data_IF_639825225474
#
_entry.id   IF_639825225474
#
_cell.length_a   1.000
_cell.length_b   1.000
_cell.length_c   1.000
_cell.angle_alpha   90.00
_cell.angle_beta   90.00
_cell.angle_gamma   90.00
#
_symmetry.space_group_name_H-M   'P 1'
#
loop_
_entity.id
_entity.type
_entity.pdbx_description
1 polymer ?
#
# COMPACT_ATOMS: atom_id res chain seq x y z
N UNK A 1 -14.19 9.75 -39.96
CA UNK A 1 -13.76 8.26 -39.74
C UNK A 1 -14.01 8.63 -38.09
N UNK A 2 -14.39 7.70 -37.68
CA UNK A 2 -14.68 7.54 -35.97
C UNK A 2 -13.37 7.05 -35.53
N UNK A 3 -12.55 7.51 -35.35
CA UNK A 3 -11.18 7.25 -34.76
C UNK A 3 -11.50 7.19 -33.65
N UNK A 4 -12.15 6.36 -32.76
CA UNK A 4 -12.35 5.80 -30.98
C UNK A 4 -10.89 5.31 -30.93
N UNK A 5 -10.01 5.90 -30.15
CA UNK A 5 -9.09 5.55 -29.53
C UNK A 5 -9.65 4.56 -28.77
N UNK A 6 -9.37 3.14 -29.11
CA UNK A 6 -9.93 2.16 -27.95
C UNK A 6 -8.76 1.61 -27.17
N UNK A 7 -9.00 1.90 -26.33
CA UNK A 7 -7.90 1.57 -24.82
C UNK A 7 -7.44 0.13 -25.03
N UNK A 8 -5.82 -0.82 -25.17
CA UNK A 8 -5.93 -1.82 -25.19
C UNK A 8 -5.48 -2.29 -23.56
N UNK A 9 -4.80 -1.70 -22.86
CA UNK A 9 -4.05 -1.78 -21.53
C UNK A 9 -5.14 -0.35 -20.38
N UNK A 10 -5.24 -1.16 -19.43
CA UNK A 10 -5.68 -0.08 -18.09
C UNK A 10 -4.65 -0.49 -16.68
N UNK A 11 -4.09 0.80 -17.08
CA UNK A 11 -2.71 0.29 -15.45
C UNK A 11 -3.91 1.14 -14.50
N UNK A 12 -3.85 0.55 -12.98
CA UNK A 12 -4.21 0.81 -11.78
C UNK A 12 -3.40 1.00 -10.86
N UNK A 13 -3.47 1.82 -9.73
CA UNK A 13 -2.76 1.86 -8.71
C UNK A 13 -3.59 0.98 -7.77
N UNK A 14 -2.71 0.68 -6.60
CA UNK A 14 -3.17 -0.37 -5.65
C UNK A 14 -3.57 0.43 -4.47
N UNK A 15 -3.15 1.26 -3.60
CA UNK A 15 -3.86 1.74 -2.43
C UNK A 15 -4.55 2.85 -2.62
N UNK A 16 -5.75 3.04 -2.46
CA UNK A 16 -6.77 4.39 -2.28
C UNK A 16 -7.43 4.14 -3.77
N UNK A 17 -7.61 3.04 -4.70
CA UNK A 17 -7.73 3.21 -5.97
C UNK A 17 -8.60 1.71 -6.18
N UNK A 18 -7.82 0.79 -5.97
CA UNK A 18 -8.85 -0.76 -5.96
C UNK A 18 -8.75 -1.19 -4.76
N UNK A 19 -7.98 -1.09 -3.48
CA UNK A 19 -7.71 -1.28 -2.08
C UNK A 19 -7.73 -0.23 -1.20
N UNK A 20 -8.56 -0.27 -0.19
CA UNK A 20 -8.98 0.69 1.00
C UNK A 20 -7.49 0.64 1.86
N UNK A 21 -6.93 1.81 1.93
CA UNK A 21 -5.85 2.06 2.85
C UNK A 21 -6.50 2.28 4.10
N UNK A 22 -7.90 3.43 4.05
CA UNK A 22 -8.31 3.53 5.39
C UNK A 22 -8.74 2.53 6.62
N UNK A 23 -9.02 1.02 5.95
CA UNK A 23 -8.69 -0.65 6.88
C UNK A 23 -7.98 -1.26 7.22
N UNK A 24 -6.51 -0.73 6.79
CA UNK A 24 -5.99 -1.06 6.53
C UNK A 24 -4.89 -1.49 8.78
N UNK A 25 -5.11 -0.06 9.19
CA UNK A 25 -5.20 -0.51 10.75
C UNK A 25 -6.61 -0.60 11.43
N UNK A 26 -5.64 -1.62 12.17
CA UNK A 26 -6.63 -2.49 13.26
C UNK A 26 -6.08 -2.01 14.67
N UNK A 27 -6.41 -1.40 15.25
CA UNK A 27 -5.30 -1.77 16.84
C UNK A 27 -5.88 -2.70 17.47
N UNK A 28 -6.62 -3.63 17.53
CA UNK A 28 -7.08 -4.69 18.22
C UNK A 28 -5.44 -5.84 17.66
N UNK A 29 -4.79 -5.82 16.15
CA UNK A 29 -3.98 -6.22 15.99
C UNK A 29 -2.43 -5.81 15.93
N UNK A 30 -2.47 -4.42 16.21
CA UNK A 30 -0.94 -4.16 16.76
C UNK A 30 -0.69 -4.25 18.04
N UNK A 31 -1.91 -4.27 18.96
CA UNK A 31 -2.30 -4.54 20.55
C UNK A 31 -0.84 -5.84 20.66
N UNK A 32 -1.49 -6.85 19.74
CA UNK A 32 -1.54 -8.24 19.46
C UNK A 32 -0.06 -8.69 19.60
N UNK A 33 0.45 -7.71 17.98
CA UNK A 33 2.14 -7.69 17.80
C UNK A 33 2.96 -7.00 19.36
N UNK A 34 2.55 -5.99 19.63
CA UNK A 34 3.55 -5.97 21.17
C UNK A 34 3.63 -6.06 21.96
N UNK A 35 2.21 -7.12 22.70
CA UNK A 35 2.24 -7.79 23.67
C UNK A 35 3.42 -9.07 23.20
N UNK A 36 3.33 -9.20 22.36
CA UNK A 36 4.83 -10.24 21.60
C UNK A 36 6.24 -9.82 21.95
N UNK A 37 6.29 -8.65 21.57
CA UNK A 37 7.35 -7.91 22.10
C UNK A 37 7.57 -7.33 24.03
N UNK A 38 6.33 -8.05 24.78
CA UNK A 38 6.53 -7.37 25.96
C UNK A 38 5.79 -5.68 26.56
N UNK A 39 5.08 -5.64 25.52
CA UNK A 39 4.55 -4.28 25.58
C UNK A 39 2.93 -3.73 25.67
N UNK A 40 2.73 -3.71 26.43
CA UNK A 40 0.99 -3.65 26.95
C UNK A 40 0.50 -1.65 26.57
N UNK A 41 -0.21 -2.17 25.67
CA UNK A 41 -0.75 -0.28 25.36
C UNK A 41 -2.42 -1.01 25.31
N UNK A 42 -2.80 0.28 25.48
CA UNK A 42 -4.57 0.32 25.77
C UNK A 42 -5.37 0.48 24.09
N UNK A 43 -6.17 0.54 24.07
CA UNK A 43 -7.01 0.20 22.57
C UNK A 43 -6.90 2.22 21.92
N UNK A 44 -6.83 3.04 22.91
CA UNK A 44 -7.52 4.07 22.79
C UNK A 44 -5.88 5.09 22.71
N UNK A 45 -4.94 4.68 23.56
CA UNK A 45 -3.24 5.13 23.08
C UNK A 45 -3.34 4.57 21.59
N UNK A 46 -3.49 3.18 21.70
CA UNK A 46 -2.61 2.76 20.18
C UNK A 46 -3.62 3.25 18.95
N UNK A 47 -4.85 3.64 19.04
CA UNK A 47 -5.48 4.03 17.93
C UNK A 47 -5.06 5.76 17.94
N UNK A 48 -4.96 6.44 19.15
CA UNK A 48 -4.41 7.17 18.64
C UNK A 48 -3.18 7.67 18.40
N UNK A 49 -1.84 6.73 18.51
CA UNK A 49 -0.81 6.33 17.99
C UNK A 49 -0.91 6.41 16.37
N UNK A 50 -1.59 5.44 15.90
CA UNK A 50 -1.98 4.88 14.47
C UNK A 50 -2.14 6.30 13.82
N UNK A 51 -3.45 6.90 13.94
CA UNK A 51 -3.74 8.03 13.92
C UNK A 51 -2.95 9.30 13.47
N UNK A 52 -1.68 9.70 14.75
CA UNK A 52 -0.91 10.35 14.69
C UNK A 52 0.18 10.07 13.44
N UNK A 53 0.42 8.90 13.19
CA UNK A 53 1.49 8.34 12.15
C UNK A 53 0.85 9.05 10.84
N UNK A 54 -0.58 8.36 10.70
CA UNK A 54 -1.37 8.48 9.65
C UNK A 54 -1.22 9.89 8.93
N UNK A 55 -1.47 11.09 10.04
CA UNK A 55 -1.38 12.72 9.53
C UNK A 55 0.19 13.11 10.02
N UNK A 56 1.35 12.45 10.45
CA UNK A 56 2.51 12.65 10.16
C UNK A 56 2.71 12.15 8.52
N UNK A 57 2.25 11.01 8.03
CA UNK A 57 2.87 10.49 6.86
C UNK A 57 2.21 11.46 5.63
N UNK A 58 1.49 12.40 5.55
CA UNK A 58 0.80 12.95 5.02
C UNK A 58 1.52 14.73 5.33
N UNK A 59 1.86 15.32 6.21
CA UNK A 59 3.03 16.21 6.12
C UNK A 59 3.71 16.38 5.29
N UNK A 60 4.11 18.16 4.64
CA UNK A 60 5.33 17.92 4.06
C UNK A 60 6.73 17.44 4.41
N UNK A 61 6.97 17.10 5.73
CA UNK A 61 7.98 16.41 6.58
C UNK A 61 7.95 15.07 6.15
N UNK A 62 6.35 14.48 6.19
CA UNK A 62 6.43 13.07 6.10
C UNK A 62 6.91 12.28 4.74
N UNK A 63 6.07 13.48 3.97
CA UNK A 63 6.21 13.10 2.30
C UNK A 63 8.27 13.66 2.08
N UNK A 64 8.81 14.18 2.48
CA UNK A 64 10.04 14.25 2.44
C UNK A 64 10.84 12.84 2.95
N UNK A 65 10.14 12.82 4.46
CA UNK A 65 10.96 10.97 4.85
C UNK A 65 10.86 9.67 3.69
N UNK A 66 9.84 10.20 2.72
CA UNK A 66 9.42 8.83 2.27
C UNK A 66 9.70 9.25 0.53
N UNK A 67 10.79 9.86 0.60
CA UNK A 67 10.58 10.56 -0.80
C UNK A 67 11.52 9.45 -1.64
N UNK A 68 11.64 8.80 -2.88
CA UNK A 68 12.03 8.12 -3.77
C UNK A 68 12.40 6.59 -2.02
N UNK A 69 11.11 6.40 -1.56
CA UNK A 69 11.74 5.33 -0.08
C UNK A 69 10.87 3.86 -1.19
N UNK A 70 10.27 4.12 -2.10
CA UNK A 70 9.19 2.80 -2.42
C UNK A 70 10.09 2.16 -3.72
N UNK A 71 11.61 2.19 -3.78
CA UNK A 71 12.32 2.10 -4.65
C UNK A 71 13.31 0.44 -4.62
N UNK A 72 12.98 0.55 -2.88
CA UNK A 72 13.26 -1.23 -2.24
C UNK A 72 12.32 -1.66 -0.81
N UNK A 73 12.35 -2.85 -0.57
CA UNK A 73 11.64 -2.99 0.71
C UNK A 73 12.53 -2.50 1.48
N UNK A 74 13.28 -2.43 1.82
CA UNK A 74 14.46 -1.41 2.95
C UNK A 74 14.56 -0.55 2.61
N UNK A 75 13.94 0.46 1.76
CA UNK A 75 14.43 1.42 1.79
C UNK A 75 12.59 2.14 2.45
N UNK A 76 11.75 1.48 1.46
CA UNK A 76 10.62 1.76 2.09
C UNK A 76 10.17 1.36 4.07
N UNK A 77 10.45 0.51 4.46
CA UNK A 77 10.50 0.39 5.67
C UNK A 77 11.05 1.27 6.47
N UNK A 78 12.71 1.41 6.44
CA UNK A 78 13.16 2.68 6.75
C UNK A 78 12.90 3.84 7.04
N UNK A 79 12.30 4.73 5.55
CA UNK A 79 11.31 5.78 5.96
C UNK A 79 10.05 5.06 6.60
N UNK A 80 9.25 4.37 6.20
CA UNK A 80 8.47 4.14 7.53
C UNK A 80 8.59 4.21 9.08
N UNK A 81 9.54 3.76 8.94
CA UNK A 81 10.64 3.48 11.05
C UNK A 81 10.34 4.97 11.20
N UNK A 82 10.82 5.89 10.07
CA UNK A 82 11.50 7.50 10.09
C UNK A 82 9.94 8.14 10.57
N UNK A 83 8.82 8.14 9.76
CA UNK A 83 7.86 8.68 9.90
C UNK A 83 7.00 8.37 11.47
N UNK A 84 7.09 7.12 11.50
CA UNK A 84 6.52 6.66 12.82
C UNK A 84 7.15 7.35 14.12
N UNK A 85 8.53 6.90 14.24
CA UNK A 85 9.07 7.92 15.50
C UNK A 85 9.32 9.26 15.15
N UNK A 86 8.69 9.58 14.09
CA UNK A 86 8.90 11.25 14.43
C UNK A 86 7.31 11.37 15.10
N UNK A 87 7.00 10.93 15.68
CA UNK A 87 5.70 11.13 16.34
C UNK A 87 5.89 10.64 17.58
N UNK A 88 5.43 11.95 18.50
CA UNK A 88 5.63 11.77 20.38
C UNK A 88 4.75 10.73 21.19
N UNK A 89 5.78 9.39 21.71
CA UNK A 89 5.19 8.48 22.32
C UNK A 89 5.32 7.42 21.45
N UNK A 90 5.84 7.33 20.07
CA UNK A 90 6.03 6.12 19.46
C UNK A 90 7.90 5.25 19.44
N UNK A 91 8.03 4.52 19.97
CA UNK A 91 9.11 3.50 20.26
C UNK A 91 9.65 2.88 18.72
N UNK A 92 10.54 2.01 18.97
CA UNK A 92 10.89 1.42 17.73
C UNK A 92 9.88 0.46 17.67
N UNK A 93 9.57 -0.62 18.71
CA UNK A 93 8.75 -1.71 18.79
C UNK A 93 7.88 -1.03 18.18
N UNK A 94 6.68 -0.26 18.20
CA UNK A 94 5.78 0.56 18.07
C UNK A 94 5.75 0.48 16.39
N UNK A 95 6.97 1.19 15.93
CA UNK A 95 7.29 1.22 14.83
C UNK A 95 7.31 0.26 13.71
N UNK A 96 7.96 -0.07 14.38
CA UNK A 96 7.89 -2.06 13.80
C UNK A 96 6.63 -2.57 13.49
N UNK A 97 6.00 -3.00 14.61
CA UNK A 97 4.38 -3.56 14.41
C UNK A 97 3.61 -2.15 13.33
N UNK A 98 3.78 -1.11 13.91
CA UNK A 98 2.95 -0.31 12.87
C UNK A 98 3.22 -0.89 11.12
N UNK A 99 4.63 -0.97 10.87
CA UNK A 99 4.51 -1.52 9.50
C UNK A 99 4.10 -2.63 9.52
N UNK A 100 4.68 -3.67 10.39
CA UNK A 100 4.24 -4.88 9.95
C UNK A 100 2.74 -5.41 9.93
N UNK A 101 1.76 -4.49 10.19
CA UNK A 101 0.69 -3.82 10.16
C UNK A 101 0.05 -3.22 9.15
N UNK A 102 0.98 -2.38 8.59
CA UNK A 102 0.54 -2.08 7.41
C UNK A 102 1.03 -2.84 5.73
N UNK A 103 2.32 -3.50 6.38
CA UNK A 103 2.70 -4.46 4.90
C UNK A 103 1.85 -5.74 5.18
N UNK A 104 0.85 -6.04 5.75
CA UNK A 104 0.23 -7.22 5.81
C UNK A 104 -0.77 -7.07 4.65
N UNK A 105 -0.95 -8.05 4.21
CA UNK A 105 -1.98 -8.40 2.82
C UNK A 105 -3.17 -8.54 3.06
N UNK A 106 -3.47 -9.44 4.34
CA UNK A 106 -4.47 -9.72 4.67
C UNK A 106 -5.49 -8.24 5.22
N UNK A 107 -4.67 -7.25 5.42
CA UNK A 107 -5.20 -5.74 5.79
C UNK A 107 -5.98 -4.91 5.51
N UNK A 108 -5.34 -5.30 3.96
CA UNK A 108 -5.94 -4.50 2.68
C UNK A 108 -7.06 -5.47 1.85
N UNK A 109 -8.51 -4.84 2.27
CA UNK A 109 -9.72 -5.27 1.49
C UNK A 109 -9.64 -4.34 0.75
N UNK A 110 -10.18 -5.29 -0.46
CA UNK A 110 -11.21 -4.17 -1.83
C UNK A 110 -11.87 -2.66 -1.59
N UNK A 111 -12.08 -2.22 -2.57
CA UNK A 111 -13.15 -1.46 -2.42
C UNK A 111 -14.32 -2.52 -3.33
N UNK A 112 -15.53 -2.07 -2.90
CA UNK A 112 -16.90 -2.63 -3.08
C UNK A 112 -17.41 -2.96 -4.56
N UNK A 113 -16.76 -2.09 -5.45
CA UNK A 113 -16.87 -1.80 -6.36
C UNK A 113 -15.43 -2.32 -7.72
N UNK A 114 -14.57 -2.79 -7.09
CA UNK A 114 -13.23 -3.13 -7.35
C UNK A 114 -13.45 -4.37 -8.33
N UNK A 115 -14.35 -5.29 -7.56
CA UNK A 115 -14.71 -6.62 -8.26
C UNK A 115 -15.13 -6.47 -9.67
N UNK A 116 -16.15 -5.71 -9.35
CA UNK A 116 -17.29 -5.44 -10.84
C UNK A 116 -16.23 -4.98 -11.67
N UNK A 117 -15.53 -3.96 -11.43
CA UNK A 117 -14.61 -2.90 -12.93
C UNK A 117 -13.87 -3.90 -13.33
N UNK A 118 -13.18 -4.62 -12.81
CA UNK A 118 -12.07 -5.61 -12.82
C UNK A 118 -12.37 -7.02 -14.11
N UNK A 119 -13.70 -7.19 -13.21
CA UNK A 119 -14.52 -8.17 -14.22
C UNK A 119 -15.07 -7.94 -15.71
N UNK A 120 -15.63 -6.30 -15.13
CA UNK A 120 -16.16 -5.40 -16.55
C UNK A 120 -14.95 -5.81 -17.73
N UNK A 121 -13.51 -4.82 -17.13
CA UNK A 121 -12.69 -4.68 -18.04
C UNK A 121 -12.03 -6.07 -18.54
N UNK A 122 -12.08 -7.12 -18.07
CA UNK A 122 -11.63 -8.19 -18.13
C UNK A 122 -12.48 -9.24 -19.66
N UNK A 123 -14.03 -8.45 -19.01
CA UNK A 123 -14.93 -8.87 -20.21
C UNK A 123 -15.00 -8.57 -21.62
N UNK A 124 -14.50 -7.23 -21.30
CA UNK A 124 -14.64 -6.59 -22.99
C UNK A 124 -13.34 -6.27 -23.31
N UNK A 125 -12.28 -7.47 -22.94
CA UNK A 125 -11.18 -7.93 -24.02
C UNK A 125 -9.73 -6.68 -23.27
N UNK A 126 -9.99 -6.05 -22.67
CA UNK A 126 -9.01 -5.17 -21.99
C UNK A 126 -8.17 -5.67 -21.33
N UNK A 127 -6.79 -5.69 -21.44
CA UNK A 127 -5.68 -5.83 -20.42
C UNK A 127 -5.68 -4.94 -19.62
N UNK A 128 -5.29 -5.54 -18.11
CA UNK A 128 -5.28 -4.76 -16.99
C UNK A 128 -3.60 -5.30 -15.86
N UNK A 129 -3.41 -4.26 -15.79
CA UNK A 129 -1.82 -4.50 -14.84
C UNK A 129 -2.03 -3.05 -13.85
N UNK A 130 -1.19 -3.32 -12.94
CA UNK A 130 -0.83 -2.54 -12.17
C UNK A 130 0.19 -2.01 -12.03
N UNK A 131 0.16 -0.91 -11.45
CA UNK A 131 1.95 0.08 -11.47
C UNK A 131 1.57 0.90 -10.01
N UNK A 132 2.26 0.51 -9.25
CA UNK A 132 2.13 1.08 -8.05
C UNK A 132 3.64 1.23 -7.35
N UNK A 133 3.66 2.73 -6.40
CA UNK A 133 4.54 2.71 -5.29
C UNK A 133 4.18 2.02 -3.92
N UNK A 134 5.29 0.99 -3.62
CA UNK A 134 4.80 0.26 -2.84
C UNK A 134 5.92 -0.69 -2.23
N UNK A 135 5.95 -1.12 -1.08
CA UNK A 135 7.56 -1.60 -0.22
C UNK A 135 7.42 -2.91 -0.07
N UNK A 136 6.42 -3.91 -0.80
CA UNK A 136 6.24 -5.13 -0.39
C UNK A 136 5.45 -5.68 -1.36
N UNK A 137 5.79 -7.39 -1.44
CA UNK A 137 4.73 -8.33 -2.70
C UNK A 137 3.11 -7.93 -2.16
N UNK A 138 2.19 -7.12 -2.81
CA UNK A 138 0.93 -6.76 -2.79
C UNK A 138 0.27 -8.20 -3.70
N UNK A 139 0.47 -9.45 -4.54
CA UNK A 139 -0.08 -10.20 -5.27
C UNK A 139 -0.83 -11.00 -4.20
N UNK A 140 -0.45 -11.62 -3.21
CA UNK A 140 -1.44 -12.33 -2.23
C UNK A 140 -2.50 -11.45 -1.51
N UNK A 141 -2.41 -9.92 -1.62
CA UNK A 141 -3.68 -9.53 -1.31
C UNK A 141 -5.02 -9.78 -2.84
N UNK A 142 -4.31 -9.51 -3.70
CA UNK A 142 -4.97 -9.96 -4.70
C UNK A 142 -5.65 -11.06 -5.09
N UNK A 143 -4.76 -12.30 -4.49
CA UNK A 143 -5.14 -13.57 -4.38
C UNK A 143 -6.48 -13.64 -3.38
N UNK A 144 -6.25 -13.66 -2.28
CA UNK A 144 -7.13 -13.58 -1.12
C UNK A 144 -8.47 -13.06 -1.47
N UNK A 145 -8.36 -12.00 -2.18
CA UNK A 145 -9.67 -11.16 -2.63
C UNK A 145 -10.16 -11.68 -3.59
N UNK A 146 -9.74 -13.42 -4.68
CA UNK A 146 -10.68 -13.61 -5.74
C UNK A 146 -9.62 -12.65 -7.46
N UNK A 147 -8.83 -12.15 -7.32
CA UNK A 147 -9.50 -10.57 -8.31
C UNK A 147 -8.10 -10.66 -9.26
N UNK A 148 -6.80 -11.50 -8.66
CA UNK A 148 -5.62 -12.03 -9.45
C UNK A 148 -6.07 -12.64 -10.61
N UNK A 149 -6.55 -13.39 -11.22
CA UNK A 149 -7.45 -14.11 -12.17
C UNK A 149 -7.73 -12.76 -13.44
N UNK A 150 -7.88 -11.29 -13.18
CA UNK A 150 -8.19 -10.18 -13.86
C UNK A 150 -6.82 -9.55 -14.14
N UNK A 151 -5.83 -9.60 -13.67
CA UNK A 151 -4.48 -8.83 -13.65
C UNK A 151 -3.62 -9.54 -14.56
N UNK A 152 -3.44 -8.97 -15.81
CA UNK A 152 -1.77 -9.50 -16.31
C UNK A 152 -1.03 -9.27 -16.07
N UNK A 153 -0.68 -7.89 -15.52
CA UNK A 153 0.41 -7.72 -15.01
C UNK A 153 0.91 -6.61 -13.76
N UNK A 154 2.03 -6.70 -13.14
CA UNK A 154 2.03 -6.06 -11.83
C UNK A 154 3.61 -5.50 -12.33
N UNK A 155 3.50 -3.87 -12.00
CA UNK A 155 4.63 -3.50 -11.91
C UNK A 155 4.96 -2.54 -10.33
N UNK A 156 5.93 -3.46 -9.65
CA UNK A 156 5.61 -2.65 -8.22
C UNK A 156 7.14 -2.05 -8.16
N UNK A 157 7.24 -0.65 -7.56
CA UNK A 157 8.34 -0.07 -7.37
C UNK A 157 9.31 -0.32 -6.62
N UNK A 158 9.11 -0.99 -5.53
CA UNK A 158 10.40 -1.61 -4.96
C UNK A 158 11.04 -2.69 -5.70
N UNK A 159 10.25 -3.83 -6.81
CA UNK A 159 10.85 -4.51 -7.25
C UNK A 159 11.75 -3.84 -8.68
N UNK A 160 11.15 -2.67 -9.52
CA UNK A 160 11.87 -2.48 -10.51
C UNK A 160 13.04 -1.17 -10.17
N UNK A 161 12.84 -0.41 -8.80
CA UNK A 161 13.93 0.09 -8.47
C UNK A 161 13.58 1.50 -9.04
N UNK A 162 12.37 1.80 -9.09
CA UNK A 162 11.72 3.30 -9.74
C UNK A 162 10.66 3.32 -8.72
N UNK A 163 10.05 4.74 -8.37
CA UNK A 163 8.69 4.95 -8.29
C UNK A 163 8.24 5.83 -9.11
N UNK A 164 7.21 5.74 -9.06
CA UNK A 164 6.21 7.14 -10.08
C UNK A 164 6.37 8.24 -9.14
N UNK A 165 6.06 9.40 -9.88
CA UNK A 165 6.41 9.68 -11.13
C UNK A 165 7.28 9.29 -12.09
N UNK A 166 8.51 8.70 -11.60
CA UNK A 166 9.73 8.43 -12.38
C UNK A 166 9.84 8.05 -13.45
N UNK A 167 10.20 8.49 -14.90
CA UNK A 167 9.76 8.06 -16.36
C UNK A 167 9.91 6.00 -16.46
N UNK A 168 11.30 6.00 -15.83
CA UNK A 168 11.60 4.57 -16.00
C UNK A 168 10.39 3.51 -15.82
N UNK A 169 9.61 3.80 -14.43
CA UNK A 169 8.82 2.64 -14.49
C UNK A 169 7.49 2.94 -15.43
N UNK A 170 7.25 3.75 -15.90
CA UNK A 170 6.21 3.80 -16.89
C UNK A 170 7.13 3.29 -18.32
N UNK A 171 8.71 3.33 -18.73
CA UNK A 171 9.25 2.96 -19.89
C UNK A 171 9.65 1.37 -19.84
N UNK A 172 9.23 0.67 -18.82
CA UNK A 172 9.36 -0.43 -18.41
C UNK A 172 8.00 -1.33 -18.35
N UNK A 173 6.57 -0.46 -18.04
CA UNK A 173 5.48 -0.84 -18.07
C UNK A 173 4.78 -0.93 -19.45
#
# INVERSE_FOLDING_TARGET
MNNTSQFKIIFFDYSDTLFDSRKVMKPSQLIKLLQKKGQNLDLKTTHTLIKKIGLASTTEKGLQLRKNSDTSAKNHYNAWQKVALSVPGVDSDFAHCFYTCLSDNNNWPPFSDTKTILKTLAENNLKIAIISNIGWDIRPAFITADLDKYIDKYFLSYELGYEKPHQKIFEIA
#
